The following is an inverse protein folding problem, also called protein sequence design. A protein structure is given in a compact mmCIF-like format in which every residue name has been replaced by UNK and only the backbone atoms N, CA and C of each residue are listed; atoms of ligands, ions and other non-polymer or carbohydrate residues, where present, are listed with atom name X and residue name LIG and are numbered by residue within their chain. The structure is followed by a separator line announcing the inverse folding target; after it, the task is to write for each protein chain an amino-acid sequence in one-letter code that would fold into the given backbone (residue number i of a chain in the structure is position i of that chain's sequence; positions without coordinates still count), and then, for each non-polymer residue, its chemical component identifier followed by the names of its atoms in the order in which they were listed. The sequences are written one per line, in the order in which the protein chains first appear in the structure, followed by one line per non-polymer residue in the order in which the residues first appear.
data_IF_486023692685
#
_entry.id   IF_486023692685
#
_cell.length_a   1.000
_cell.length_b   1.000
_cell.length_c   1.000
_cell.angle_alpha   90.00
_cell.angle_beta   90.00
_cell.angle_gamma   90.00
#
_symmetry.space_group_name_H-M   'P 1'
#
loop_
_entity.id
_entity.type
_entity.pdbx_description
1 polymer ?
#
# COMPACT_ATOMS: atom_id res chain seq x y z
N UNK A 1 -5.13 -21.07 8.56
CA UNK A 1 -3.66 -20.90 8.21
C UNK A 1 -4.04 -20.12 6.87
N UNK A 2 -3.26 -18.91 6.87
CA UNK A 2 -3.27 -18.06 5.32
C UNK A 2 -2.83 -19.14 4.14
N UNK A 3 -3.33 -18.95 3.23
CA UNK A 3 -2.30 -19.63 1.66
C UNK A 3 -1.39 -18.81 1.06
N UNK A 4 -0.32 -19.43 1.20
CA UNK A 4 0.85 -18.81 0.45
C UNK A 4 1.02 -19.22 -0.99
N UNK A 5 1.07 -18.18 -1.87
CA UNK A 5 1.12 -18.68 -3.11
C UNK A 5 2.60 -18.70 -4.02
N UNK A 6 3.10 -19.70 -4.06
CA UNK A 6 4.04 -19.63 -4.99
C UNK A 6 4.22 -18.98 -6.20
N UNK A 7 4.93 -17.54 -6.53
CA UNK A 7 5.27 -17.02 -7.36
C UNK A 7 6.31 -17.55 -8.12
N UNK A 8 6.33 -17.82 -9.86
CA UNK A 8 7.22 -19.07 -10.60
C UNK A 8 7.65 -17.82 -11.55
N UNK A 9 6.79 -16.94 -12.54
CA UNK A 9 7.48 -16.26 -13.73
C UNK A 9 7.85 -15.35 -13.45
N UNK A 10 9.07 -14.79 -14.37
CA UNK A 10 10.03 -14.13 -14.08
C UNK A 10 9.53 -12.84 -14.93
N UNK A 11 8.24 -13.03 -15.51
CA UNK A 11 7.99 -12.09 -16.80
C UNK A 11 7.34 -11.20 -16.06
N UNK A 12 7.05 -10.00 -16.55
CA UNK A 12 6.66 -8.62 -16.29
C UNK A 12 5.11 -8.90 -17.74
N UNK A 13 4.44 -7.75 -17.17
CA UNK A 13 3.36 -7.86 -17.75
C UNK A 13 2.34 -5.98 -17.30
N UNK A 14 2.13 -5.31 -18.35
CA UNK A 14 1.58 -3.88 -17.91
C UNK A 14 0.35 -4.34 -17.06
N UNK A 15 -0.05 -3.08 -16.47
CA UNK A 15 -1.48 -3.02 -15.96
C UNK A 15 -2.56 -3.46 -16.58
N UNK A 16 -2.45 -3.06 -18.05
CA UNK A 16 -3.70 -3.07 -19.23
C UNK A 16 -3.93 -4.58 -19.25
N UNK A 17 -2.61 -5.28 -19.83
CA UNK A 17 -2.56 -6.63 -19.79
C UNK A 17 -3.13 -7.87 -18.89
N UNK A 18 -2.81 -7.79 -17.51
CA UNK A 18 -2.98 -7.91 -16.71
C UNK A 18 -4.80 -7.45 -16.08
N UNK A 19 -5.39 -6.71 -16.49
CA UNK A 19 -6.59 -6.50 -16.24
C UNK A 19 -7.42 -7.03 -17.31
N UNK A 20 -6.97 -6.91 -19.06
CA UNK A 20 -7.54 -7.88 -19.70
C UNK A 20 -8.13 -9.19 -19.48
N UNK A 21 -6.28 -9.83 -19.39
CA UNK A 21 -6.30 -10.94 -18.78
C UNK A 21 -7.40 -11.87 -17.97
N UNK A 22 -7.48 -10.74 -16.68
CA UNK A 22 -8.51 -10.99 -15.95
C UNK A 22 -9.98 -11.00 -15.89
N UNK A 23 -10.35 -9.86 -16.60
CA UNK A 23 -11.75 -9.45 -17.68
C UNK A 23 -12.18 -10.70 -18.26
N UNK A 24 -11.14 -11.03 -19.35
CA UNK A 24 -11.26 -12.14 -20.35
C UNK A 24 -11.76 -13.82 -19.39
N UNK A 25 -11.31 -13.95 -18.59
CA UNK A 25 -11.42 -15.01 -17.77
C UNK A 25 -12.62 -14.93 -16.66
N UNK A 26 -12.67 -13.91 -16.10
CA UNK A 26 -13.06 -13.32 -14.77
C UNK A 26 -12.21 -13.72 -13.68
N UNK A 27 -12.85 -13.61 -12.13
CA UNK A 27 -12.19 -13.64 -10.95
C UNK A 27 -12.87 -14.64 -9.75
N UNK A 28 -13.00 -15.92 -10.19
CA UNK A 28 -13.73 -16.63 -8.91
C UNK A 28 -12.59 -16.99 -7.51
N UNK A 29 -12.10 -16.88 -6.77
CA UNK A 29 -11.25 -17.65 -5.99
C UNK A 29 -11.83 -18.88 -5.63
N UNK A 30 -12.79 -19.32 -5.23
CA UNK A 30 -13.35 -20.92 -5.08
C UNK A 30 -12.57 -21.31 -5.87
N UNK A 31 -12.83 -21.82 -7.68
CA UNK A 31 -12.22 -22.07 -8.06
C UNK A 31 -10.33 -21.75 -8.30
N UNK A 32 -9.74 -23.03 -8.66
CA UNK A 32 -8.21 -23.14 -8.31
C UNK A 32 -7.28 -23.12 -9.88
N UNK A 33 -8.54 -22.90 -10.75
CA UNK A 33 -7.99 -22.71 -12.25
C UNK A 33 -7.74 -21.35 -12.12
N UNK A 34 -9.31 -20.02 -11.52
CA UNK A 34 -8.88 -18.68 -11.81
C UNK A 34 -7.81 -18.51 -10.80
N UNK A 35 -8.05 -19.30 -9.68
CA UNK A 35 -7.08 -18.45 -8.79
C UNK A 35 -6.01 -18.58 -9.27
N UNK A 36 -5.07 -19.22 -9.95
CA UNK A 36 -3.41 -19.68 -10.27
C UNK A 36 -3.60 -18.66 -11.54
N UNK A 37 -4.58 -18.73 -12.36
CA UNK A 37 -4.44 -17.57 -13.31
C UNK A 37 -4.38 -16.13 -13.26
N UNK A 38 -5.05 -16.09 -12.29
CA UNK A 38 -5.19 -14.77 -11.41
C UNK A 38 -3.68 -14.33 -10.29
N UNK A 39 -3.31 -15.08 -9.90
CA UNK A 39 -2.48 -15.30 -9.35
C UNK A 39 -0.87 -15.17 -10.02
N UNK A 40 -0.87 -15.64 -11.84
CA UNK A 40 0.15 -15.66 -12.21
C UNK A 40 0.09 -14.40 -12.78
N UNK A 41 -1.20 -13.40 -13.00
CA UNK A 41 -1.22 -12.17 -14.34
C UNK A 41 -0.58 -11.14 -12.90
N UNK A 42 -1.34 -11.47 -11.40
CA UNK A 42 -0.76 -10.42 -10.54
C UNK A 42 0.37 -10.25 -10.04
N UNK A 43 1.17 -11.64 -10.13
CA UNK A 43 2.53 -11.97 -10.07
C UNK A 43 3.19 -11.11 -11.03
N UNK A 44 2.84 -11.54 -12.32
CA UNK A 44 3.68 -10.96 -13.65
C UNK A 44 3.96 -9.25 -13.72
N UNK A 45 2.42 -8.74 -13.03
CA UNK A 45 2.11 -7.27 -12.81
C UNK A 45 3.01 -6.71 -12.02
N UNK A 46 3.53 -7.59 -10.86
CA UNK A 46 4.44 -7.09 -9.43
C UNK A 46 5.80 -7.24 -9.61
N UNK A 47 6.09 -7.82 -11.09
CA UNK A 47 7.13 -8.18 -11.57
C UNK A 47 7.99 -6.40 -12.67
N UNK A 48 6.68 -5.51 -12.92
CA UNK A 48 6.61 -3.98 -13.39
C UNK A 48 6.79 -3.60 -11.92
N UNK A 49 8.21 -2.63 -11.95
CA UNK A 49 8.89 -2.51 -10.95
C UNK A 49 8.27 -0.63 -11.18
N UNK A 50 7.76 -0.20 -12.52
CA UNK A 50 7.53 1.48 -12.87
C UNK A 50 6.43 1.64 -12.63
N UNK A 51 5.15 0.93 -13.10
CA UNK A 51 3.81 1.65 -13.59
C UNK A 51 3.23 2.14 -12.10
N UNK A 52 3.88 1.49 -10.86
CA UNK A 52 3.27 2.30 -9.97
C UNK A 52 3.85 3.26 -9.40
N UNK A 53 5.08 3.28 -9.85
CA UNK A 53 5.59 5.34 -9.53
C UNK A 53 5.20 5.78 -10.24
N UNK A 54 4.76 5.74 -11.90
CA UNK A 54 3.91 6.49 -12.86
C UNK A 54 1.72 7.26 -12.37
N UNK A 55 1.69 5.83 -12.23
CA UNK A 55 0.47 5.58 -11.83
C UNK A 55 0.23 7.06 -10.34
N UNK A 56 1.08 7.00 -9.47
CA UNK A 56 1.51 8.01 -8.29
C UNK A 56 1.37 9.66 -9.34
N UNK A 57 2.21 9.40 -10.20
CA UNK A 57 2.66 10.75 -9.97
C UNK A 57 1.45 11.42 -11.31
N UNK A 58 1.08 10.41 -11.97
CA UNK A 58 -0.23 11.05 -12.51
C UNK A 58 -1.61 11.53 -11.83
N UNK A 59 -1.41 10.56 -10.65
CA UNK A 59 -2.67 10.95 -9.22
C UNK A 59 -2.21 12.35 -8.81
N UNK A 60 -1.06 12.31 -8.41
CA UNK A 60 -0.46 13.79 -8.29
C UNK A 60 -0.96 14.81 -8.97
N UNK A 61 -0.87 14.57 -10.57
CA UNK A 61 -1.23 15.40 -11.86
C UNK A 61 -2.45 16.23 -11.60
N UNK A 62 -3.33 15.16 -11.10
CA UNK A 62 -5.00 14.96 -11.15
C UNK A 62 -6.07 14.38 -10.26
N UNK A 63 -5.67 15.18 -8.94
CA UNK A 63 -6.31 14.80 -8.35
C UNK A 63 -7.68 14.25 -7.87
N UNK A 64 -8.51 14.70 -8.65
CA UNK A 64 -10.09 14.53 -9.44
C UNK A 64 -10.42 13.03 -9.30
N UNK A 65 -9.85 11.96 -8.80
CA UNK A 65 -10.03 10.84 -8.96
C UNK A 65 -10.35 10.43 -7.29
N UNK A 66 -11.54 9.82 -7.45
CA UNK A 66 -12.33 9.22 -5.94
C UNK A 66 -11.23 8.41 -5.53
N UNK A 67 -11.28 8.91 -4.34
CA UNK A 67 -10.58 7.54 -3.29
C UNK A 67 -11.50 5.89 -3.84
N UNK A 68 -10.70 5.37 -3.79
CA UNK A 68 -11.12 3.54 -3.09
C UNK A 68 -12.06 3.51 -2.11
N UNK A 69 -13.68 3.29 -2.19
CA UNK A 69 -14.15 3.46 -0.92
C UNK A 69 -13.66 1.91 0.45
N UNK A 70 -12.85 2.37 1.20
CA UNK A 70 -12.95 2.16 2.71
C UNK A 70 -12.31 0.33 2.57
N UNK A 71 -11.28 0.28 2.13
CA UNK A 71 -10.70 -1.31 3.25
C UNK A 71 -8.97 -0.98 3.79
N UNK A 72 -8.55 0.52 3.47
CA UNK A 72 -7.37 0.39 4.57
C UNK A 72 -7.40 1.02 5.90
N UNK A 73 -6.47 0.71 6.44
CA UNK A 73 -6.16 0.72 7.76
C UNK A 73 -5.67 2.70 7.76
N UNK A 74 -5.97 3.40 8.70
CA UNK A 74 -5.32 4.73 9.32
C UNK A 74 -4.21 4.45 8.98
N UNK A 75 -3.36 5.59 7.84
CA UNK A 75 -2.42 5.55 7.78
C UNK A 75 -1.38 4.61 6.75
N UNK A 76 -2.88 4.03 5.81
CA UNK A 76 -2.87 3.25 4.55
C UNK A 76 -3.04 4.11 3.30
N UNK A 77 -2.62 4.29 2.21
CA UNK A 77 -3.33 4.83 1.14
C UNK A 77 -3.40 4.13 0.40
N UNK A 78 -4.74 3.66 -0.36
CA UNK A 78 -5.35 3.10 -1.13
C UNK A 78 -5.66 4.08 -2.93
N UNK A 79 -4.98 3.43 -3.98
CA UNK A 79 -5.01 3.63 -4.97
C UNK A 79 -5.72 3.11 -5.29
N UNK A 80 -7.24 2.70 -6.61
CA UNK A 80 -7.53 1.82 -7.10
C UNK A 80 -6.81 2.19 -8.02
N UNK A 81 -6.50 0.58 -8.93
CA UNK A 81 -5.68 0.81 -10.04
C UNK A 81 -6.65 0.40 -11.05
N UNK A 82 -7.28 -0.79 -11.21
CA UNK A 82 -8.50 -1.26 -11.80
C UNK A 82 -10.28 -1.55 -11.54
N UNK A 83 -11.31 -1.01 -11.29
CA UNK A 83 -12.50 -1.49 -11.21
C UNK A 83 -13.00 -1.75 -12.58
N UNK A 84 -13.00 -2.61 -13.65
CA UNK A 84 -13.54 -2.66 -14.51
C UNK A 84 -15.53 -3.03 -14.27
N UNK A 85 -16.00 -2.26 -15.11
CA UNK A 85 -17.80 -2.42 -14.89
C UNK A 85 -18.05 -3.68 -14.93
N UNK A 86 -18.95 -4.32 -13.59
CA UNK A 86 -19.74 -5.62 -14.15
C UNK A 86 -18.52 -6.98 -13.98
N UNK A 87 -17.44 -6.72 -13.40
CA UNK A 87 -16.36 -7.14 -13.29
C UNK A 87 -16.59 -8.04 -11.62
N UNK A 88 -15.85 -8.96 -11.47
CA UNK A 88 -16.16 -9.93 -10.16
C UNK A 88 -14.78 -9.69 -9.60
N UNK A 89 -14.31 -8.23 -9.93
CA UNK A 89 -12.75 -7.97 -8.77
C UNK A 89 -12.58 -6.52 -9.00
N UNK A 90 -11.71 -6.26 -8.12
CA UNK A 90 -11.27 -4.76 -7.89
C UNK A 90 -9.34 -5.21 -7.79
N UNK A 91 -9.13 -4.33 -8.46
CA UNK A 91 -7.67 -4.15 -8.05
C UNK A 91 -6.93 -2.92 -7.53
N UNK A 92 -5.94 -2.94 -6.47
CA UNK A 92 -5.86 -2.18 -5.63
C UNK A 92 -4.36 -2.18 -5.23
N UNK A 93 -3.66 -1.04 -4.97
CA UNK A 93 -2.15 -0.79 -4.61
C UNK A 93 -2.48 -0.09 -3.32
N UNK A 94 -1.89 -0.57 -1.54
CA UNK A 94 -1.69 -0.07 -0.70
C UNK A 94 -0.89 0.51 0.05
N UNK A 95 -0.03 1.92 -0.40
CA UNK A 95 1.02 1.69 0.56
C UNK A 95 0.61 2.08 1.90
N UNK A 96 2.07 1.29 2.73
CA UNK A 96 2.25 1.00 3.95
C UNK A 96 3.33 2.24 4.63
N UNK A 97 2.60 2.91 5.42
CA UNK A 97 3.47 3.83 6.05
C UNK A 97 3.92 3.44 7.63
N UNK A 98 5.37 4.07 7.97
CA UNK A 98 6.05 3.15 9.29
C UNK A 98 5.19 4.92 10.08
N UNK A 99 4.04 4.67 11.16
CA UNK A 99 3.89 5.47 12.28
C UNK A 99 4.59 6.63 12.84
N UNK A 100 4.35 7.97 12.93
CA UNK A 100 5.67 8.56 13.42
C UNK A 100 5.04 8.64 14.92
N UNK A 101 6.45 8.24 16.05
CA UNK A 101 6.11 7.22 16.95
C UNK A 101 5.49 8.03 18.20
N UNK A 102 4.01 7.92 18.23
CA UNK A 102 3.67 8.87 19.14
C UNK A 102 1.56 8.32 19.45
N UNK A 103 1.24 7.68 18.45
CA UNK A 103 -0.39 7.26 18.61
C UNK A 103 0.03 5.60 18.40
N UNK A 104 -1.54 4.90 18.80
CA UNK A 104 -1.69 3.61 18.36
C UNK A 104 -2.60 3.97 17.20
N UNK A 105 -2.70 3.54 16.24
CA UNK A 105 -3.44 3.82 15.00
C UNK A 105 -4.14 2.93 14.70
N UNK A 106 -5.30 3.21 14.08
CA UNK A 106 -6.41 2.71 13.62
C UNK A 106 -6.05 1.42 12.29
N UNK A 107 -6.28 -0.01 13.18
CA UNK A 107 -6.01 -0.88 11.89
C UNK A 107 -4.86 -1.94 11.88
N UNK A 108 -3.43 -1.06 13.12
CA UNK A 108 -2.32 -2.01 12.93
C UNK A 108 -2.48 -2.24 14.30
N UNK A 109 -2.12 -3.81 14.60
CA UNK A 109 -2.10 -3.99 15.87
C UNK A 109 -3.55 -5.14 16.40
N UNK A 110 -4.49 -4.80 15.35
CA UNK A 110 -5.75 -5.07 15.56
C UNK A 110 -6.30 -6.28 15.15
N UNK A 111 -6.80 -7.05 14.91
CA UNK A 111 -7.22 -8.51 14.44
C UNK A 111 -8.06 -8.11 13.77
N UNK A 112 -8.35 -8.49 12.74
CA UNK A 112 -9.45 -9.05 11.22
C UNK A 112 -9.47 -9.72 10.57
N UNK A 113 -10.75 -9.85 10.11
CA UNK A 113 -10.88 -11.10 9.03
C UNK A 113 -11.33 -10.00 7.27
N UNK A 114 -11.60 -10.63 6.49
CA UNK A 114 -11.88 -9.93 5.52
C UNK A 114 -13.68 -10.76 5.02
N UNK A 115 -14.22 -9.60 4.24
CA UNK A 115 -15.49 -9.98 3.80
C UNK A 115 -15.94 -10.27 2.64
N UNK A 116 -14.37 -10.29 1.63
CA UNK A 116 -14.61 -10.85 0.79
C UNK A 116 -12.80 -11.37 0.55
N UNK A 117 -12.86 -12.85 -0.44
CA UNK A 117 -11.80 -13.16 -1.21
C UNK A 117 -10.82 -12.44 -1.25
N UNK A 118 -9.38 -11.99 -0.90
CA UNK A 118 -8.53 -11.53 -1.24
C UNK A 118 -6.69 -12.09 -1.53
N UNK A 119 -6.76 -11.77 -2.72
CA UNK A 119 -5.04 -12.18 -2.95
C UNK A 119 -4.19 -10.95 -3.22
N UNK A 120 -3.37 -11.05 -2.34
CA UNK A 120 -2.22 -9.85 -2.00
C UNK A 120 -0.81 -10.14 -2.46
N UNK A 121 0.22 -9.50 -2.55
CA UNK A 121 1.37 -9.20 -3.12
C UNK A 121 2.34 -8.37 -2.29
N UNK A 122 3.06 -8.82 -2.36
CA UNK A 122 4.52 -7.50 -2.36
C UNK A 122 5.04 -7.55 -2.89
N UNK A 123 4.82 -5.96 -3.54
CA UNK A 123 5.01 -5.02 -4.34
C UNK A 123 6.68 -4.26 -4.41
N UNK A 124 6.87 -3.56 -3.32
CA UNK A 124 7.70 -2.51 -2.88
C UNK A 124 8.08 -2.91 -0.85
N UNK A 125 9.23 -2.55 -0.74
CA UNK A 125 9.79 -2.67 0.44
C UNK A 125 9.87 -4.17 1.31
N UNK A 126 9.98 -3.83 2.91
CA UNK A 126 10.19 -5.51 3.49
C UNK A 126 8.64 -5.68 3.68
N UNK A 127 7.67 -5.03 3.75
CA UNK A 127 5.75 -5.10 3.62
C UNK A 127 5.94 -5.08 4.76
N UNK A 128 4.44 -5.43 5.15
CA UNK A 128 3.92 -5.72 6.89
C UNK A 128 3.95 -6.58 7.43
N UNK A 129 4.55 -6.79 8.39
CA UNK A 129 4.77 -8.14 9.28
C UNK A 129 3.39 -8.57 9.76
N UNK A 130 2.80 -9.77 9.95
CA UNK A 130 1.32 -10.23 10.15
C UNK A 130 1.42 -11.23 11.22
N UNK A 131 0.50 -11.14 12.21
CA UNK A 131 -0.22 -12.39 12.72
C UNK A 131 -1.06 -13.09 12.14
N UNK A 132 -1.39 -14.21 11.71
CA UNK A 132 -2.02 -15.04 11.36
C UNK A 132 -2.82 -15.85 12.75
N UNK A 133 -4.10 -15.69 12.46
CA UNK A 133 -4.68 -16.82 13.98
C UNK A 133 -5.74 -17.62 12.74
N UNK A 134 -6.28 -18.69 13.50
CA UNK A 134 -7.43 -19.37 13.00
C UNK A 134 -8.32 -19.53 14.10
N UNK A 135 -9.80 -19.60 13.81
CA UNK A 135 -10.85 -19.79 14.41
C UNK A 135 -10.91 -21.45 14.86
N UNK A 136 -11.10 -20.79 16.62
CA UNK A 136 -11.21 -22.18 17.13
C UNK A 136 -12.57 -22.55 17.38
N UNK A 137 -12.99 -23.37 16.50
CA UNK A 137 -14.93 -24.20 16.23
C UNK A 137 -15.06 -24.76 17.99
N UNK A 138 -16.26 -24.58 18.46
CA UNK A 138 -16.53 -25.41 19.53
C UNK A 138 -17.29 -26.44 19.16
N UNK A 139 -17.93 -27.51 19.78
CA UNK A 139 -18.30 -28.69 19.44
C UNK A 139 -19.46 -28.51 18.65
N UNK A 140 -20.11 -27.30 18.54
CA UNK A 140 -21.31 -26.82 17.79
C UNK A 140 -21.02 -25.86 16.59
N UNK A 141 -19.53 -26.08 15.94
CA UNK A 141 -19.05 -24.91 14.73
C UNK A 141 -19.15 -23.70 15.23
N UNK A 142 -19.52 -23.02 16.41
CA UNK A 142 -19.21 -21.64 16.62
C UNK A 142 -17.81 -21.06 17.17
N UNK A 143 -17.54 -20.31 16.18
CA UNK A 143 -15.76 -19.68 16.52
C UNK A 143 -16.07 -18.89 17.97
N UNK A 144 -15.17 -19.36 18.91
CA UNK A 144 -15.52 -18.87 20.51
C UNK A 144 -14.03 -18.34 20.34
N UNK A 145 -12.85 -18.36 20.24
CA UNK A 145 -11.84 -17.70 20.52
C UNK A 145 -10.95 -18.12 19.02
N UNK A 146 -9.63 -17.34 19.20
CA UNK A 146 -8.55 -17.26 17.95
C UNK A 146 -7.38 -18.34 18.64
N UNK A 147 -6.84 -18.85 17.98
CA UNK A 147 -5.36 -19.43 18.01
C UNK A 147 -4.49 -19.17 16.80
N UNK A 148 -3.03 -18.69 17.50
CA UNK A 148 -2.21 -18.36 17.18
C UNK A 148 -1.61 -19.03 16.08
N UNK A 149 -1.45 -18.94 14.65
CA UNK A 149 -1.51 -19.83 13.39
C UNK A 149 0.03 -19.40 12.21
N UNK A 150 0.69 -18.39 13.32
CA UNK A 150 2.03 -18.03 13.04
C UNK A 150 2.13 -16.81 12.26
N UNK A 151 3.62 -16.34 12.23
CA UNK A 151 3.83 -15.30 11.88
C UNK A 151 4.33 -15.09 9.78
N UNK A 152 4.27 -14.16 9.46
CA UNK A 152 4.62 -14.17 8.03
C UNK A 152 4.77 -11.68 7.74
N UNK A 153 5.75 -12.39 6.90
CA UNK A 153 5.90 -10.49 6.67
C UNK A 153 5.06 -10.76 4.81
N UNK A 154 4.62 -10.00 4.64
CA UNK A 154 4.80 -9.38 3.03
C UNK A 154 5.39 -8.59 2.38
N UNK A 155 6.66 -9.68 2.57
CA UNK A 155 7.95 -9.17 1.55
C UNK A 155 7.49 -9.05 0.16
N UNK A 156 8.29 -8.48 -0.79
CA UNK A 156 8.49 -8.35 -2.48
C UNK A 156 8.48 -9.34 -2.94
N UNK A 157 7.55 -9.93 -3.66
CA UNK A 157 7.42 -11.03 -4.02
C UNK A 157 6.64 -12.37 -3.84
N UNK A 158 6.14 -11.97 -2.23
CA UNK A 158 5.26 -12.86 -1.53
C UNK A 158 4.02 -12.64 -1.60
N UNK A 159 3.43 -13.89 -2.02
CA UNK A 159 2.07 -13.70 -2.20
C UNK A 159 1.26 -14.64 -1.38
N UNK A 160 0.18 -14.04 -0.71
CA UNK A 160 -0.88 -14.34 -0.08
C UNK A 160 -2.54 -14.39 -0.57
N UNK A 161 -3.12 -15.47 -0.22
CA UNK A 161 -5.04 -15.32 -0.56
C UNK A 161 -5.22 -15.86 0.98
N UNK A 162 -6.30 -14.66 1.03
CA UNK A 162 -7.25 -14.57 2.35
C UNK A 162 -8.41 -14.62 2.16
N UNK A 163 -9.03 -16.12 2.59
CA UNK A 163 -10.61 -16.75 2.14
C UNK A 163 -11.33 -15.77 3.24
N UNK A 164 -12.34 -15.93 2.65
CA UNK A 164 -13.61 -14.82 3.10
C UNK A 164 -13.71 -14.78 4.57
N UNK A 165 -14.38 -14.30 5.83
CA UNK A 165 -14.45 -14.66 6.75
C UNK A 165 -13.93 -16.03 7.92
N UNK A 166 -12.87 -16.09 7.44
CA UNK A 166 -11.83 -17.68 7.42
C UNK A 166 -10.37 -17.53 7.85
N UNK A 167 -9.93 -16.35 7.62
CA UNK A 167 -8.48 -16.24 7.65
C UNK A 167 -8.67 -14.96 8.31
N UNK A 168 -8.12 -14.89 8.96
CA UNK A 168 -7.66 -13.82 10.77
C UNK A 168 -6.49 -13.34 10.75
N UNK A 169 -6.41 -12.70 10.23
CA UNK A 169 -4.76 -11.46 10.82
C UNK A 169 -4.61 -10.13 11.58
N UNK A 170 -3.36 -9.88 11.65
CA UNK A 170 -2.93 -8.69 12.73
C UNK A 170 -1.78 -8.03 12.13
N UNK A 171 -2.16 -6.77 11.70
CA UNK A 171 -1.23 -6.50 10.93
C UNK A 171 -0.17 -5.23 12.11
N UNK A 172 1.24 -5.36 11.60
CA UNK A 172 2.61 -4.60 12.73
C UNK A 172 2.16 -3.58 11.52
N UNK A 173 3.28 -2.39 12.19
CA UNK A 173 3.64 -1.54 10.51
C UNK A 173 4.93 -2.33 10.50
N UNK A 174 4.98 -1.91 8.95
CA UNK A 174 6.43 -1.72 8.02
C UNK A 174 7.58 -1.12 9.00
N UNK A 175 9.00 -1.62 8.85
CA UNK A 175 10.07 -0.94 9.17
C UNK A 175 10.11 -0.35 8.11
N UNK A 176 9.54 -0.12 7.00
CA UNK A 176 10.01 1.44 6.34
C UNK A 176 8.75 1.30 5.10
N UNK A 177 8.54 2.39 4.17
CA UNK A 177 7.40 2.83 3.34
C UNK A 177 7.52 1.26 2.06
N UNK A 178 6.31 0.57 2.49
CA UNK A 178 5.98 -0.50 1.61
C UNK A 178 5.00 -0.64 0.93
N UNK A 179 5.05 -0.92 -0.05
CA UNK A 179 3.53 -1.55 -0.82
C UNK A 179 3.46 -2.72 -1.36
N UNK A 180 1.81 -3.05 -1.51
CA UNK A 180 1.51 -4.26 -1.93
C UNK A 180 0.20 -3.91 -2.74
N UNK A 181 0.29 -4.82 -3.64
CA UNK A 181 -0.95 -5.01 -5.21
C UNK A 181 -2.32 -6.10 -4.06
N UNK A 182 -3.30 -5.39 -4.17
CA UNK A 182 -4.75 -6.14 -3.42
C UNK A 182 -5.69 -6.51 -4.60
N UNK A 183 -5.80 -7.84 -5.45
CA UNK A 183 -7.16 -8.28 -6.24
C UNK A 183 -7.91 -8.73 -4.93
N UNK A 184 -8.70 -7.90 -5.03
CA UNK A 184 -10.39 -8.16 -3.95
C UNK A 184 -11.31 -8.93 -5.35
N UNK A 185 -11.50 -9.87 -4.53
CA UNK A 185 -13.25 -10.76 -5.73
C UNK A 185 -14.31 -9.73 -5.04
N UNK A 186 -14.63 -9.32 -5.97
CA UNK A 186 -16.00 -8.66 -6.01
C UNK A 186 -17.52 -9.27 -6.34
N UNK A 187 -17.30 -10.41 -5.81
CA UNK A 187 -19.02 -10.79 -5.73
C UNK A 187 -20.08 -9.71 -5.32
N UNK A 188 -21.21 -10.30 -6.18
CA UNK A 188 -22.68 -9.60 -5.29
C UNK A 188 -23.07 -10.30 -3.96
N UNK A 189 -23.24 -11.50 -4.15
CA UNK A 189 -22.91 -11.99 -2.18
C UNK A 189 -22.25 -11.27 -1.33
N UNK A 190 -21.31 -10.71 -1.56
CA UNK A 190 -20.49 -10.06 -0.20
C UNK A 190 -20.33 -8.64 -0.58
N UNK A 191 -20.82 -8.14 -1.41
CA UNK A 191 -21.66 -6.30 -1.61
C UNK A 191 -22.23 -6.08 -0.43
N UNK A 192 -21.46 -5.06 0.34
CA UNK A 192 -22.17 -4.28 1.86
C UNK A 192 -21.79 -5.17 2.80
N UNK A 193 -21.17 -6.14 2.63
CA UNK A 193 -21.05 -7.01 3.88
C UNK A 193 -19.47 -6.48 4.45
N UNK A 194 -19.06 -6.11 5.80
CA UNK A 194 -18.26 -5.21 6.47
C UNK A 194 -17.24 -6.38 6.90
N UNK A 195 -15.63 -6.23 6.97
CA UNK A 195 -15.16 -7.03 7.98
C UNK A 195 -14.87 -7.14 9.27
N UNK A 196 -14.79 -7.96 9.88
CA UNK A 196 -15.10 -8.16 11.61
C UNK A 196 -14.08 -8.18 12.07
N UNK A 197 -13.95 -6.85 13.19
CA UNK A 197 -12.73 -6.73 14.43
C UNK A 197 -12.77 -8.19 15.19
N UNK A 198 -12.06 -8.37 16.16
CA UNK A 198 -11.81 -9.37 16.90
C UNK A 198 -11.05 -8.57 18.30
N UNK A 199 -11.52 -8.23 19.16
CA UNK A 199 -11.41 -7.22 20.02
C UNK A 199 -10.98 -5.99 19.64
N UNK A 200 -11.87 -4.72 20.39
CA UNK A 200 -11.72 -3.94 20.73
C UNK A 200 -11.21 -2.77 21.83
N UNK A 201 -9.92 -2.70 22.15
CA UNK A 201 -9.57 -1.47 23.12
C UNK A 201 -8.37 -0.71 22.74
N UNK A 202 -8.71 0.53 21.82
CA UNK A 202 -8.16 1.32 22.19
C UNK A 202 -9.26 2.62 21.50
N UNK A 203 -10.29 3.54 21.36
CA UNK A 203 -10.76 4.00 21.18
C UNK A 203 -10.17 5.37 20.55
N UNK A 204 -10.00 6.00 19.35
CA UNK A 204 -9.57 6.97 18.64
C UNK A 204 -10.75 7.15 17.05
N UNK A 205 -11.32 8.24 18.06
CA UNK A 205 -12.74 8.88 16.29
C UNK A 205 -11.26 9.44 15.86
N UNK A 206 -10.80 8.92 14.49
CA UNK A 206 -10.39 9.74 13.66
C UNK A 206 -11.29 10.48 12.66
N UNK A 207 -10.73 11.95 12.39
CA UNK A 207 -11.49 12.17 11.63
C UNK A 207 -11.29 12.70 10.02
N UNK A 208 -12.28 12.14 8.96
CA UNK A 208 -11.77 11.44 7.28
C UNK A 208 -11.25 12.92 6.58
N UNK A 209 -10.23 13.83 6.96
CA UNK A 209 -9.53 14.53 6.32
C UNK A 209 -8.03 14.31 6.85
N UNK A 210 -7.19 13.73 6.51
CA UNK A 210 -5.95 13.53 6.35
C UNK A 210 -5.43 14.51 5.16
N UNK A 211 -4.33 15.42 5.38
CA UNK A 211 -3.46 16.26 4.64
C UNK A 211 -2.25 15.30 4.97
N UNK A 212 -2.11 14.36 4.93
CA UNK A 212 -1.33 13.65 4.38
C UNK A 212 -1.03 12.37 3.73
N UNK A 213 -1.91 12.57 3.02
CA UNK A 213 -2.48 11.01 1.50
C UNK A 213 -1.47 11.52 0.76
N UNK A 214 -1.37 13.26 0.26
CA UNK A 214 -0.81 13.51 -0.87
C UNK A 214 0.94 13.47 -0.52
N UNK A 215 1.67 13.65 0.81
CA UNK A 215 3.01 13.85 1.05
C UNK A 215 3.30 11.78 0.92
N UNK A 216 2.44 11.20 1.78
CA UNK A 216 2.20 9.49 1.17
C UNK A 216 2.74 9.06 -0.13
N UNK A 217 1.56 9.56 -1.17
CA UNK A 217 2.05 9.39 -2.50
C UNK A 217 3.23 9.75 -3.31
N UNK A 218 3.46 10.96 -2.59
CA UNK A 218 4.65 11.79 -3.20
C UNK A 218 5.80 10.57 -2.89
N UNK A 219 6.54 10.19 -1.96
CA UNK A 219 6.94 9.54 -1.31
C UNK A 219 7.44 8.47 -2.05
N UNK A 220 6.14 7.51 -2.31
CA UNK A 220 5.92 6.63 -3.22
C UNK A 220 6.03 6.57 -4.34
N UNK A 221 6.23 7.67 -4.59
CA UNK A 221 6.25 8.05 -6.09
C UNK A 221 7.73 7.85 -6.49
N UNK A 222 8.38 8.99 -5.91
CA UNK A 222 9.83 9.16 -5.67
C UNK A 222 10.33 7.95 -5.26
N UNK A 223 10.08 6.78 -4.40
CA UNK A 223 11.13 5.63 -3.86
C UNK A 223 10.87 4.13 -5.38
N UNK A 224 9.53 4.49 -6.20
CA UNK A 224 9.52 3.59 -7.16
C UNK A 224 9.75 3.94 -8.94
N UNK A 225 10.23 5.60 -8.91
CA UNK A 225 9.96 5.87 -9.93
C UNK A 225 11.79 6.23 -10.16
N UNK A 226 11.68 6.30 -11.73
CA UNK A 226 12.92 6.54 -11.95
C UNK A 226 13.40 8.33 -12.50
N UNK A 227 14.41 8.27 -13.15
CA UNK A 227 14.48 9.73 -14.37
C UNK A 227 13.22 10.87 -13.95
N UNK A 228 12.48 10.10 -14.36
CA UNK A 228 11.00 11.15 -14.64
C UNK A 228 10.53 11.03 -13.33
N UNK A 229 9.76 10.45 -12.14
CA UNK A 229 9.61 10.52 -11.06
C UNK A 229 10.47 11.08 -10.01
N UNK A 230 11.95 11.74 -10.34
CA UNK A 230 12.70 12.30 -9.64
C UNK A 230 12.12 13.86 -10.26
N UNK A 231 12.04 13.91 -11.46
CA UNK A 231 11.73 15.15 -12.04
C UNK A 231 10.84 16.06 -11.61
N UNK A 232 9.83 15.16 -11.33
CA UNK A 232 8.38 15.68 -11.38
C UNK A 232 8.44 16.01 -9.70
N UNK A 233 9.12 15.03 -8.78
CA UNK A 233 8.87 15.39 -7.60
C UNK A 233 10.27 16.22 -7.39
N UNK A 234 11.08 16.88 -7.86
CA UNK A 234 11.68 18.16 -8.34
C UNK A 234 11.08 19.38 -8.42
N UNK A 235 10.38 19.40 -9.52
CA UNK A 235 8.96 20.27 -9.76
C UNK A 235 7.99 20.37 -9.23
N UNK A 236 7.08 19.77 -7.96
CA UNK A 236 6.39 19.64 -7.01
C UNK A 236 7.37 20.46 -5.85
N UNK A 237 8.79 20.01 -5.54
CA UNK A 237 9.14 20.97 -4.60
C UNK A 237 9.76 22.43 -4.45
N UNK A 238 10.00 22.80 -5.85
CA UNK A 238 9.86 23.93 -6.16
C UNK A 238 9.23 24.49 -6.91
N UNK A 239 7.73 24.13 -7.15
CA UNK A 239 6.19 24.63 -7.81
C UNK A 239 5.15 24.62 -6.87
N UNK A 240 4.96 23.51 -6.14
CA UNK A 240 3.63 23.23 -5.47
C UNK A 240 3.28 24.33 -4.54
N UNK A 241 1.25 24.61 -4.91
CA UNK A 241 1.40 25.77 -3.72
C UNK A 241 1.64 25.15 -2.14
N UNK A 242 0.93 24.10 -2.06
CA UNK A 242 1.58 23.53 -0.61
C UNK A 242 2.84 23.74 -0.17
N UNK A 243 3.20 24.48 0.98
CA UNK A 243 4.45 24.25 1.42
C UNK A 243 4.68 23.21 2.04
N UNK A 244 3.81 22.41 2.84
CA UNK A 244 3.85 20.42 2.96
C UNK A 244 4.32 19.75 2.42
N UNK A 245 3.65 19.87 0.78
CA UNK A 245 4.10 18.92 -0.75
C UNK A 245 5.45 19.21 -0.59
N UNK A 246 5.91 20.35 -0.93
CA UNK A 246 7.08 21.02 -1.22
C UNK A 246 8.28 20.37 -0.64
N UNK A 247 8.21 20.40 1.27
CA UNK A 247 8.84 19.77 1.97
C UNK A 247 9.51 18.26 2.09
N UNK A 248 7.45 17.82 1.40
CA UNK A 248 7.74 15.99 1.56
C UNK A 248 8.96 15.87 0.56
N UNK A 249 8.29 16.73 -0.91
CA UNK A 249 9.28 16.24 -2.31
C UNK A 249 11.16 16.37 -1.84
N UNK A 250 11.30 17.49 -1.08
CA UNK A 250 12.74 17.70 -0.87
C UNK A 250 13.23 16.58 0.17
N UNK A 251 12.61 16.06 0.97
CA UNK A 251 12.52 14.46 1.96
C UNK A 251 13.30 13.41 1.03
N UNK A 252 11.51 13.11 0.29
CA UNK A 252 12.14 12.49 -0.64
C UNK A 252 12.91 12.32 -1.42
N UNK A 253 13.54 13.06 -2.38
CA UNK A 253 14.34 13.42 -2.99
C UNK A 253 15.99 13.03 -2.17
N UNK A 254 16.11 13.64 -0.94
CA UNK A 254 17.18 13.86 -0.27
C UNK A 254 17.48 12.21 0.25
N UNK A 255 16.25 11.18 0.49
CA UNK A 255 16.10 9.86 0.71
C UNK A 255 16.65 9.15 -0.13
N UNK A 256 16.92 9.49 -1.20
CA UNK A 256 17.27 8.26 -2.42
C UNK A 256 18.37 8.30 -2.34
N UNK A 257 19.25 9.44 -1.93
CA UNK A 257 20.82 9.86 -2.00
C UNK A 257 21.06 8.79 -0.83
N UNK A 258 22.53 8.00 -1.62
CA UNK A 258 23.47 7.20 -0.54
C UNK A 258 24.24 7.49 -0.06
N UNK A 259 24.72 8.80 -0.34
CA UNK A 259 26.45 10.17 -0.25
C UNK A 259 25.38 10.95 0.51
N UNK A 260 26.08 11.03 1.90
CA UNK A 260 25.72 12.67 2.58
C UNK A 260 26.27 13.74 2.06
N UNK A 261 27.24 14.11 0.82
CA UNK A 261 27.42 14.62 0.05
C UNK A 261 25.93 14.71 -0.96
N UNK A 262 25.59 14.24 -2.04
CA UNK A 262 24.77 14.19 -2.35
C UNK A 262 23.30 14.39 -1.96
N UNK A 263 23.05 14.00 -0.87
CA UNK A 263 21.93 15.19 0.30
C UNK A 263 22.30 15.79 0.96
N UNK A 264 23.24 16.73 1.29
CA UNK A 264 23.53 17.94 1.47
C UNK A 264 23.18 18.68 0.18
N UNK A 265 23.54 18.16 -1.29
CA UNK A 265 23.40 18.98 -2.55
C UNK A 265 21.89 19.57 -2.70
N UNK A 266 20.84 18.55 -2.01
CA UNK A 266 19.76 18.28 -2.12
C UNK A 266 19.12 19.40 -1.16
N UNK A 267 19.07 19.44 -0.20
CA UNK A 267 19.25 20.25 0.99
C UNK A 267 19.40 21.79 0.26
N UNK A 268 20.74 21.52 -0.03
CA UNK A 268 21.16 23.06 -0.41
C UNK A 268 20.43 23.93 -1.58
N UNK A 269 19.88 23.17 -2.25
CA UNK A 269 18.74 23.44 -3.21
C UNK A 269 17.47 24.05 -2.89
N UNK A 270 16.87 23.05 -1.65
CA UNK A 270 15.89 23.73 -0.98
C UNK A 270 15.85 24.93 -0.12
N UNK A 271 17.18 25.11 0.51
CA UNK A 271 17.35 26.25 1.45
C UNK A 271 17.65 27.88 0.33
N UNK A 272 17.88 27.19 -1.17
CA UNK A 272 17.92 28.46 -1.89
C UNK A 272 16.65 28.32 -2.73
N UNK A 273 15.70 27.65 -2.01
CA UNK A 273 14.19 28.01 -3.12
C UNK A 273 13.15 28.85 -3.06
N UNK A 274 14.10 29.60 -2.14
CA UNK A 274 12.89 31.09 -2.01
C UNK A 274 11.74 30.85 -0.68
N UNK A 275 11.46 30.37 -0.06
CA UNK A 275 10.39 29.86 0.55
C UNK A 275 11.07 30.13 2.50
N UNK A 276 10.87 30.41 3.26
CA UNK A 276 11.62 30.95 4.61
C UNK A 276 11.84 29.57 4.95
N UNK A 277 10.25 29.12 5.45
CA UNK A 277 10.52 28.05 6.19
C UNK A 277 11.25 26.61 6.11
N UNK A 278 10.97 26.56 4.96
CA UNK A 278 11.75 25.33 3.68
C UNK A 278 13.19 25.18 3.88
N UNK A 279 13.80 26.77 3.90
CA UNK A 279 15.01 27.50 4.03
C UNK A 279 15.37 26.88 5.65
N UNK A 280 14.79 27.38 6.65
CA UNK A 280 15.09 26.87 7.73
C UNK A 280 15.17 25.64 8.10
N UNK A 281 14.35 24.55 7.84
CA UNK A 281 14.67 22.77 7.69
C UNK A 281 15.60 22.50 7.15
N UNK A 282 15.82 23.30 6.24
CA UNK A 282 16.76 22.70 4.91
C UNK A 282 18.24 22.96 5.46
N UNK A 283 18.60 24.12 6.53
CA UNK A 283 19.88 24.13 7.19
C UNK A 283 19.78 23.42 8.60
N UNK A 284 18.93 22.89 9.04
CA UNK A 284 19.10 21.88 10.13
C UNK A 284 19.39 20.64 9.59
N UNK A 285 18.92 19.97 8.58
CA UNK A 285 19.10 18.54 7.89
C UNK A 285 20.79 18.57 7.52
N UNK A 286 20.96 20.06 6.87
CA UNK A 286 22.19 20.07 6.81
C UNK A 286 22.97 19.88 7.50
N UNK A 287 22.96 20.94 8.75
CA UNK A 287 23.92 20.65 9.74
C UNK A 287 23.78 19.43 10.53
N UNK A 288 22.81 18.55 10.27
CA UNK A 288 22.90 17.19 10.94
C UNK A 288 23.72 15.99 10.13
N UNK A 289 23.87 16.48 8.79
CA UNK A 289 25.19 15.64 7.43
C UNK A 289 26.35 16.44 7.77
N UNK A 290 26.92 17.00 8.64
CA UNK A 290 28.43 17.22 8.82
C UNK A 290 28.57 16.37 10.25
#
# INVERSE_FOLDING_TARGET
MVRVIAVRDPTSASLDECVDALCSWGFDPGDEESLAHASHWLGRLGNDRHFIGDRLLDHLGNPRQPAAPGWAPAHSHQLALAAPENSDFRLLATIWEVPDGGTCHAGYGQAHDHAADVVTLGYFGPGCLRDHFEHEEDARGRSKRLRPAGQLALGEGCMLHYRARRDVHRLHPPASLSISLTLVHNSRATQGQARRWFQPEIGGAHTDDDPAAGESLLRAAVALGGEAARASALHVAQHHASESLRLCAWRALAEQETSAQARDAIWKQAEQGGNHRIAAIARQHRAALR
#
